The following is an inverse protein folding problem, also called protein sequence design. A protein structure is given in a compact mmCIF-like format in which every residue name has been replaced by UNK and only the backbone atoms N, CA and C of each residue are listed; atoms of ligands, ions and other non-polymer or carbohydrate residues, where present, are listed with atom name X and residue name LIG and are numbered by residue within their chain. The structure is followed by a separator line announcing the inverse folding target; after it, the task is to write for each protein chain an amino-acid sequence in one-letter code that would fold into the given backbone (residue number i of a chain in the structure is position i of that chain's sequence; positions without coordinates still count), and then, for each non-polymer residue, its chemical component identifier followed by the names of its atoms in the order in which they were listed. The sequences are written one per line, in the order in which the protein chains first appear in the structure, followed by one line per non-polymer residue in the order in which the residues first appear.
data_IF_642229645644
#
_entry.id   IF_642229645644
#
_cell.length_a   1.000
_cell.length_b   1.000
_cell.length_c   1.000
_cell.angle_alpha   90.00
_cell.angle_beta   90.00
_cell.angle_gamma   90.00
#
_symmetry.space_group_name_H-M   'P 1'
#
loop_
_entity.id
_entity.type
_entity.pdbx_description
1 polymer ?
#
# COMPACT_ATOMS: atom_id res chain seq x y z
N UNK A 1 -3.78 -13.06 43.35
CA UNK A 1 -2.28 -12.36 43.80
C UNK A 1 -2.04 -11.49 43.28
N UNK A 2 -1.83 -10.84 44.36
CA UNK A 2 -0.84 -9.05 43.79
C UNK A 2 1.00 -9.72 43.98
N UNK A 3 1.55 -8.99 42.74
CA UNK A 3 2.67 -9.59 42.36
C UNK A 3 3.98 -8.60 42.88
N UNK A 4 3.11 -7.12 42.95
CA UNK A 4 4.32 -6.06 43.71
C UNK A 4 3.06 -5.01 44.76
N UNK A 5 4.08 -4.51 45.42
CA UNK A 5 3.58 -3.84 46.65
C UNK A 5 2.33 -2.46 46.71
N UNK A 6 2.45 -1.99 45.35
CA UNK A 6 1.42 -1.14 44.73
C UNK A 6 0.40 -1.66 44.57
N UNK A 7 -0.05 -2.99 44.18
CA UNK A 7 -1.48 -3.05 43.76
C UNK A 7 -1.83 -3.12 42.41
N UNK A 8 -0.69 -2.58 41.29
CA UNK A 8 -1.02 -2.38 40.22
C UNK A 8 -1.22 -3.82 39.23
N UNK A 9 -0.06 -5.01 39.58
CA UNK A 9 -0.06 -5.96 39.22
C UNK A 9 -0.78 -7.31 39.80
N UNK A 10 -1.45 -7.63 39.17
CA UNK A 10 -2.39 -9.11 39.61
C UNK A 10 -2.74 -9.71 38.59
N UNK A 11 -3.34 -11.11 38.81
CA UNK A 11 -3.68 -11.99 38.34
C UNK A 11 -5.06 -12.89 39.43
N UNK A 12 -5.99 -12.87 38.73
CA UNK A 12 -7.37 -13.20 39.71
C UNK A 12 -7.98 -14.32 39.82
N UNK A 13 -8.78 -14.94 39.99
CA UNK A 13 -9.83 -15.95 39.56
C UNK A 13 -10.96 -15.70 40.17
N UNK A 14 -12.15 -14.60 40.18
CA UNK A 14 -13.30 -15.02 40.89
C UNK A 14 -13.85 -16.56 40.99
N UNK A 15 -14.64 -16.62 42.15
CA UNK A 15 -15.91 -17.65 42.31
C UNK A 15 -16.64 -18.00 41.21
N UNK A 16 -16.55 -18.91 40.41
CA UNK A 16 -17.48 -19.47 39.16
C UNK A 16 -16.62 -18.63 38.20
N UNK A 17 -15.65 -18.09 37.74
CA UNK A 17 -14.79 -17.48 36.53
C UNK A 17 -13.83 -19.15 36.20
N UNK A 18 -14.47 -19.22 34.47
CA UNK A 18 -13.83 -20.31 33.88
C UNK A 18 -12.31 -20.23 33.23
N UNK A 19 -11.62 -19.24 33.43
CA UNK A 19 -10.42 -18.88 33.59
C UNK A 19 -9.68 -18.11 34.58
N UNK A 20 -8.55 -17.76 34.52
CA UNK A 20 -7.76 -16.97 34.99
C UNK A 20 -7.76 -15.34 34.52
N UNK A 21 -7.40 -14.45 34.78
CA UNK A 21 -7.33 -13.32 34.44
C UNK A 21 -6.03 -12.36 35.02
N UNK A 22 -5.87 -11.46 33.92
CA UNK A 22 -4.30 -10.99 34.26
C UNK A 22 -4.81 -9.20 34.18
N UNK A 23 -4.34 -8.78 35.32
CA UNK A 23 -4.50 -7.10 35.39
C UNK A 23 -4.14 -6.30 34.52
N UNK A 24 -5.10 -5.72 33.12
CA UNK A 24 -4.69 -5.09 32.11
C UNK A 24 -5.92 -3.80 32.35
N UNK A 25 -4.93 -2.83 32.94
CA UNK A 25 -5.85 -1.45 33.36
C UNK A 25 -4.91 -0.52 32.90
N UNK A 26 -5.30 0.84 31.66
CA UNK A 26 -4.58 1.64 31.74
C UNK A 26 -3.89 2.58 32.69
N UNK A 27 -5.29 3.14 33.23
CA UNK A 27 -4.84 3.93 34.48
C UNK A 27 -3.32 3.08 35.26
N UNK A 28 -3.11 1.75 35.42
CA UNK A 28 -1.86 1.18 36.03
C UNK A 28 -1.23 0.83 35.08
N UNK A 29 -0.66 1.58 34.20
CA UNK A 29 0.18 1.19 33.22
C UNK A 29 0.62 2.47 32.63
N UNK A 30 2.47 2.36 32.63
CA UNK A 30 2.93 4.13 31.58
C UNK A 30 3.70 3.55 30.80
N UNK A 31 4.30 4.47 30.41
CA UNK A 31 5.66 4.77 29.30
C UNK A 31 4.66 3.38 28.26
N UNK A 32 3.81 4.02 27.83
CA UNK A 32 3.47 3.76 26.39
C UNK A 32 3.90 3.95 25.59
N UNK A 33 4.68 3.11 24.37
CA UNK A 33 5.32 3.27 23.02
C UNK A 33 4.24 2.47 22.25
N UNK A 34 4.35 3.01 20.77
CA UNK A 34 3.62 2.13 19.93
C UNK A 34 4.18 1.36 19.17
N UNK A 35 4.16 0.21 19.14
CA UNK A 35 4.82 -1.12 18.45
C UNK A 35 5.09 -0.75 16.92
N UNK A 36 6.19 -1.12 16.56
CA UNK A 36 6.25 -1.19 15.02
C UNK A 36 5.57 -2.67 14.61
N UNK A 37 4.51 -2.29 13.89
CA UNK A 37 3.74 -4.09 13.59
C UNK A 37 4.57 -4.61 12.38
N UNK A 38 5.32 -3.53 11.30
CA UNK A 38 6.21 -4.37 10.85
C UNK A 38 6.82 -5.08 10.94
N UNK A 39 7.67 -4.66 11.70
CA UNK A 39 9.11 -5.79 12.64
C UNK A 39 8.27 -6.80 13.39
N UNK A 40 7.17 -6.94 13.80
CA UNK A 40 6.76 -7.91 14.47
C UNK A 40 6.03 -8.96 13.45
N UNK A 41 5.56 -8.55 12.36
CA UNK A 41 5.85 -9.44 11.63
C UNK A 41 6.99 -10.11 10.55
N UNK A 42 7.82 -9.39 10.46
CA UNK A 42 8.73 -10.15 9.83
C UNK A 42 9.95 -10.96 11.25
N UNK A 43 9.40 -10.50 12.56
CA UNK A 43 9.82 -11.39 13.28
C UNK A 43 8.99 -12.76 13.87
N UNK A 44 7.59 -12.50 13.37
CA UNK A 44 6.49 -13.65 13.46
C UNK A 44 7.07 -14.64 12.23
N UNK A 45 7.31 -14.20 11.10
CA UNK A 45 7.30 -15.12 10.57
C UNK A 45 8.19 -15.74 10.23
N UNK A 46 9.47 -15.99 10.84
CA UNK A 46 10.33 -16.75 11.14
C UNK A 46 10.05 -17.93 12.01
N UNK A 47 8.91 -17.94 13.20
CA UNK A 47 8.47 -18.24 14.08
C UNK A 47 8.67 -19.66 13.55
N UNK A 48 9.44 -20.96 14.22
CA UNK A 48 8.80 -22.66 14.32
C UNK A 48 7.34 -22.99 14.79
N UNK A 49 6.22 -22.54 13.77
CA UNK A 49 5.15 -22.91 14.70
C UNK A 49 4.88 -23.91 14.29
N UNK A 50 4.00 -24.84 15.20
CA UNK A 50 3.51 -26.23 14.86
C UNK A 50 2.90 -27.21 16.19
N UNK A 51 2.19 -27.93 16.36
CA UNK A 51 1.90 -28.57 17.40
C UNK A 51 2.84 -29.66 18.25
N UNK A 52 2.90 -29.53 19.30
CA UNK A 52 3.70 -30.85 19.97
C UNK A 52 3.21 -30.79 21.08
N UNK A 53 3.25 -32.17 22.10
CA UNK A 53 2.98 -32.21 23.51
C UNK A 53 4.11 -31.90 24.36
N UNK A 54 3.68 -32.01 25.79
CA UNK A 54 4.64 -32.37 26.71
C UNK A 54 5.07 -33.70 26.71
N UNK A 55 6.85 -33.62 27.29
CA UNK A 55 7.36 -35.11 27.57
C UNK A 55 6.42 -35.66 28.67
N UNK A 56 6.08 -37.04 28.52
CA UNK A 56 5.33 -37.87 29.30
C UNK A 56 3.47 -37.89 29.26
N UNK A 57 3.38 -36.56 28.54
CA UNK A 57 1.99 -36.97 27.53
C UNK A 57 1.63 -38.10 27.33
N UNK A 58 0.55 -38.98 26.77
CA UNK A 58 -0.08 -39.28 25.65
C UNK A 58 -0.06 -38.54 24.74
N UNK A 59 0.41 -39.03 23.95
CA UNK A 59 0.73 -38.28 22.67
C UNK A 59 -0.62 -38.51 21.10
N UNK A 60 -1.21 -39.44 21.69
CA UNK A 60 -2.08 -40.34 21.15
C UNK A 60 -4.07 -38.79 21.63
N UNK A 61 -4.00 -38.76 22.71
CA UNK A 61 -4.46 -37.59 23.61
C UNK A 61 -4.27 -35.90 23.60
N UNK A 62 -3.36 -35.53 23.74
CA UNK A 62 -2.68 -34.56 24.20
C UNK A 62 -1.92 -33.93 22.81
N UNK A 63 -2.36 -32.93 22.39
CA UNK A 63 -1.86 -31.76 21.63
C UNK A 63 -1.91 -30.37 21.87
N UNK A 64 -1.18 -29.85 21.83
CA UNK A 64 -1.00 -28.53 22.00
C UNK A 64 -0.20 -27.05 20.44
N UNK A 65 -0.23 -26.11 20.58
CA UNK A 65 -0.56 -25.42 19.24
C UNK A 65 0.66 -24.22 19.43
N UNK A 66 1.27 -23.76 19.17
CA UNK A 66 1.97 -22.34 19.57
C UNK A 66 3.60 -22.40 19.28
N UNK A 67 3.89 -20.85 19.81
CA UNK A 67 5.53 -21.09 19.64
C UNK A 67 6.25 -21.71 20.65
N UNK A 68 7.59 -21.83 19.97
CA UNK A 68 8.74 -21.88 21.76
C UNK A 68 9.09 -20.82 22.55
N UNK A 69 9.47 -21.07 23.64
CA UNK A 69 9.47 -19.61 24.56
C UNK A 69 10.95 -19.16 24.38
N UNK A 70 11.80 -20.15 23.19
CA UNK A 70 12.89 -19.65 23.15
C UNK A 70 12.65 -18.64 21.79
N UNK A 71 11.87 -19.53 20.57
CA UNK A 71 12.00 -18.40 19.69
C UNK A 71 11.14 -17.33 20.35
N UNK A 72 10.43 -17.16 20.85
CA UNK A 72 9.77 -15.93 21.36
C UNK A 72 10.58 -15.16 21.91
N UNK A 73 11.13 -15.47 22.86
CA UNK A 73 12.44 -14.77 23.52
C UNK A 73 13.08 -13.98 23.21
N UNK A 74 14.19 -14.68 21.79
CA UNK A 74 14.92 -14.41 21.20
C UNK A 74 14.81 -13.49 20.30
N UNK A 75 13.40 -13.07 19.92
CA UNK A 75 12.40 -12.24 18.36
C UNK A 75 12.07 -10.97 19.65
N UNK A 76 11.10 -11.19 21.00
CA UNK A 76 10.49 -10.50 21.70
C UNK A 76 11.40 -10.21 23.31
N UNK A 77 11.85 -11.02 23.55
CA UNK A 77 12.42 -11.09 24.95
C UNK A 77 13.41 -9.61 25.67
N UNK A 78 14.22 -8.83 24.23
CA UNK A 78 14.38 -7.77 24.36
C UNK A 78 14.22 -6.88 23.17
N UNK A 79 13.86 -5.61 23.85
CA UNK A 79 13.38 -4.43 22.92
C UNK A 79 14.49 -3.30 23.15
N UNK A 80 15.28 -3.54 23.93
CA UNK A 80 16.41 -2.50 23.58
C UNK A 80 16.23 -1.82 25.40
N UNK A 81 14.99 -1.49 25.60
CA UNK A 81 14.22 -1.09 26.82
C UNK A 81 14.44 -1.78 27.93
N UNK A 82 14.23 -3.23 28.13
CA UNK A 82 13.66 -4.38 29.08
C UNK A 82 13.96 -5.30 28.79
N UNK A 83 13.56 -6.30 29.16
CA UNK A 83 13.40 -7.56 29.36
C UNK A 83 11.77 -8.39 29.42
N UNK A 84 11.41 -8.94 28.00
CA UNK A 84 9.84 -9.55 28.14
C UNK A 84 9.82 -11.06 28.50
N UNK A 85 9.73 -11.69 29.79
CA UNK A 85 9.42 -13.18 29.99
C UNK A 85 11.00 -13.56 29.88
N UNK A 86 10.82 -14.73 29.55
CA UNK A 86 12.64 -15.58 29.33
C UNK A 86 11.92 -16.59 28.44
N UNK A 87 13.12 -17.23 28.14
CA UNK A 87 13.16 -18.46 27.19
C UNK A 87 12.84 -20.37 27.65
N UNK A 88 12.22 -20.33 28.77
CA UNK A 88 11.25 -21.59 29.28
C UNK A 88 9.83 -21.01 29.68
N UNK A 89 9.42 -20.01 29.59
CA UNK A 89 7.79 -19.77 30.03
C UNK A 89 7.34 -18.83 28.95
N UNK A 90 6.59 -18.63 28.43
CA UNK A 90 5.40 -18.00 27.39
C UNK A 90 4.15 -17.15 28.81
N UNK A 91 3.90 -15.87 28.82
CA UNK A 91 3.02 -14.74 29.18
C UNK A 91 1.74 -14.97 28.17
N UNK A 92 0.56 -15.23 28.60
CA UNK A 92 -0.57 -15.16 27.32
C UNK A 92 -0.84 -14.09 27.38
N UNK A 93 -0.42 -12.75 28.32
CA UNK A 93 -1.03 -11.96 27.99
C UNK A 93 -0.10 -10.85 26.85
N UNK A 94 1.44 -11.22 26.91
CA UNK A 94 2.72 -10.58 26.17
C UNK A 94 2.04 -11.27 25.02
N UNK A 95 1.98 -12.88 24.33
CA UNK A 95 1.59 -13.56 23.28
C UNK A 95 0.53 -12.77 22.20
N UNK A 96 -0.58 -12.35 23.37
CA UNK A 96 -1.78 -12.06 22.53
C UNK A 96 -1.47 -10.49 22.52
N UNK A 97 -0.92 -9.94 23.41
CA UNK A 97 -0.54 -8.34 23.17
C UNK A 97 0.19 -8.67 21.51
N UNK A 98 1.24 -9.23 21.63
CA UNK A 98 1.79 -9.25 20.38
C UNK A 98 1.44 -9.76 19.08
N UNK A 99 0.35 -10.91 19.20
CA UNK A 99 -0.90 -11.40 18.12
C UNK A 99 -1.49 -10.41 17.92
N UNK A 100 -2.33 -9.32 18.61
CA UNK A 100 -2.95 -8.02 18.19
C UNK A 100 -2.26 -7.36 17.40
N UNK A 101 -1.18 -6.72 17.44
CA UNK A 101 -0.26 -6.04 17.08
C UNK A 101 0.15 -6.41 15.43
N UNK A 102 0.38 -7.47 15.44
CA UNK A 102 0.40 -8.14 14.00
C UNK A 102 -0.79 -8.19 13.27
N UNK A 103 -1.79 -8.45 14.28
CA UNK A 103 -3.17 -8.53 13.26
C UNK A 103 -3.76 -7.19 12.79
N UNK A 104 -3.00 -6.15 13.31
CA UNK A 104 -3.78 -4.47 13.02
C UNK A 104 -2.50 -4.07 11.50
N UNK A 105 -1.60 -4.88 11.76
CA UNK A 105 -0.39 -4.61 10.77
C UNK A 105 -1.15 -5.62 9.42
N UNK A 106 -1.42 -6.80 9.70
CA UNK A 106 -2.04 -7.67 8.46
C UNK A 106 -3.23 -6.85 7.80
N UNK A 107 -3.81 -6.16 8.96
CA UNK A 107 -5.07 -5.77 8.48
C UNK A 107 -5.11 -4.66 7.42
N UNK A 108 -3.52 -3.39 7.87
CA UNK A 108 -3.48 -1.91 6.96
C UNK A 108 -2.73 -2.63 6.13
N UNK A 109 -1.45 -4.03 5.93
CA UNK A 109 -0.87 -4.79 4.58
C UNK A 109 -1.97 -4.50 3.50
N UNK A 110 -2.84 -5.53 4.19
CA UNK A 110 -4.07 -6.24 3.09
C UNK A 110 -4.67 -4.82 2.68
N UNK A 111 -5.30 -3.87 3.60
CA UNK A 111 -6.05 -2.67 2.50
C UNK A 111 -5.14 -2.05 1.92
N UNK A 112 -3.90 -1.79 2.21
CA UNK A 112 -2.94 -1.24 1.34
C UNK A 112 -2.78 -1.71 -0.42
N UNK A 113 -2.64 -3.54 -0.08
CA UNK A 113 -2.26 -3.69 -1.06
C UNK A 113 -3.55 -4.26 -2.00
N UNK A 114 -4.65 -4.00 -1.58
CA UNK A 114 -5.97 -4.04 -2.22
C UNK A 114 -6.47 -2.25 -2.87
N UNK A 115 -6.05 -1.47 -1.91
CA UNK A 115 -6.17 -0.28 -2.90
C UNK A 115 -4.74 -0.43 -4.31
N UNK A 116 -4.19 -0.77 -3.92
CA UNK A 116 -2.61 -0.51 -5.08
C UNK A 116 -3.32 -1.90 -6.00
N UNK A 117 -3.63 -2.34 -5.91
CA UNK A 117 -4.57 -3.70 -6.71
C UNK A 117 -5.47 -3.18 -7.29
N UNK A 118 -6.09 -2.02 -7.14
CA UNK A 118 -7.81 -1.45 -7.99
C UNK A 118 -6.89 -0.82 -8.44
N UNK A 119 -6.04 0.69 -7.87
CA UNK A 119 -5.35 1.23 -8.92
C UNK A 119 -4.73 0.66 -10.02
N UNK A 120 -3.95 -0.46 -10.22
CA UNK A 120 -3.32 -0.94 -11.26
C UNK A 120 -4.08 -1.46 -11.90
N UNK A 121 -5.69 -1.69 -12.04
CA UNK A 121 -6.45 -2.77 -12.65
C UNK A 121 -6.91 -1.14 -13.42
N UNK A 122 -7.11 -0.04 -12.94
CA UNK A 122 -7.51 0.95 -13.49
C UNK A 122 -6.58 1.41 -14.31
N UNK A 123 -5.38 1.87 -14.15
CA UNK A 123 -4.25 1.88 -15.22
C UNK A 123 -3.93 1.43 -16.32
N UNK A 124 -4.12 -0.02 -16.30
CA UNK A 124 -4.43 -1.09 -17.33
C UNK A 124 -5.28 -0.90 -18.32
N UNK A 125 -6.76 -0.57 -17.65
CA UNK A 125 -7.96 -0.48 -18.62
C UNK A 125 -7.77 1.00 -19.45
N UNK A 126 -7.26 1.95 -18.46
CA UNK A 126 -6.56 3.39 -19.07
C UNK A 126 -5.85 3.29 -20.26
N UNK A 127 -4.80 2.32 -20.03
CA UNK A 127 -3.81 2.57 -21.25
C UNK A 127 -3.90 1.45 -22.28
N UNK A 128 -5.24 0.45 -21.95
CA UNK A 128 -5.44 -0.51 -23.01
C UNK A 128 -6.62 0.74 -23.82
N UNK A 129 -7.70 1.46 -23.33
CA UNK A 129 -8.07 2.08 -23.90
C UNK A 129 -7.21 3.40 -24.68
N UNK A 130 -6.24 4.30 -24.11
CA UNK A 130 -5.29 4.75 -25.01
C UNK A 130 -5.04 4.41 -26.48
N UNK A 131 -4.00 2.88 -26.15
CA UNK A 131 -3.43 1.99 -27.26
C UNK A 131 -4.35 1.57 -28.30
N UNK A 132 -5.95 1.52 -27.97
CA UNK A 132 -6.97 1.55 -29.05
C UNK A 132 -7.08 3.13 -29.93
N UNK A 133 -6.89 3.99 -29.06
CA UNK A 133 -7.07 5.46 -29.58
C UNK A 133 -5.82 5.94 -30.30
N UNK A 134 -4.88 5.27 -30.25
CA UNK A 134 -3.97 5.61 -30.75
C UNK A 134 -3.59 4.42 -32.03
N UNK A 135 -4.31 3.58 -32.21
CA UNK A 135 -4.09 2.65 -33.43
C UNK A 135 -5.17 3.23 -34.40
N UNK A 136 -6.68 3.83 -33.63
CA UNK A 136 -7.67 4.19 -34.78
C UNK A 136 -6.76 5.55 -35.18
N UNK A 137 -6.10 7.20 -34.28
CA UNK A 137 -5.42 7.64 -34.84
C UNK A 137 -4.33 7.48 -35.85
N UNK A 138 -3.98 6.22 -35.96
CA UNK A 138 -2.86 6.06 -36.90
C UNK A 138 -3.70 5.72 -38.12
N UNK A 139 -4.47 4.87 -37.85
CA UNK A 139 -5.66 4.50 -39.10
C UNK A 139 -5.88 5.77 -40.02
N UNK A 140 -6.38 6.80 -39.14
CA UNK A 140 -6.91 7.92 -39.76
C UNK A 140 -5.82 8.74 -40.40
N UNK A 141 -4.67 8.85 -40.09
CA UNK A 141 -3.70 9.74 -40.31
C UNK A 141 -3.72 9.27 -41.57
N UNK A 142 -3.39 7.56 -41.98
CA UNK A 142 -3.41 6.67 -43.07
C UNK A 142 -4.31 7.06 -43.97
N UNK A 143 -5.31 7.13 -43.74
CA UNK A 143 -6.66 7.50 -44.28
C UNK A 143 -6.55 8.96 -45.39
N UNK A 144 -6.00 10.02 -44.36
CA UNK A 144 -6.56 11.37 -44.96
C UNK A 144 -4.92 11.50 -45.43
N UNK A 145 -3.86 10.91 -45.16
CA UNK A 145 -2.10 10.80 -46.13
C UNK A 145 -3.58 10.33 -47.96
N UNK A 146 -3.42 9.38 -47.88
CA UNK A 146 -4.25 8.56 -49.00
C UNK A 146 -5.40 9.47 -50.05
N UNK A 147 -6.45 10.20 -48.72
CA UNK A 147 -7.02 11.66 -49.63
C UNK A 147 -6.80 12.71 -50.33
N UNK A 148 -5.62 13.18 -49.08
CA UNK A 148 -4.50 13.87 -49.61
C UNK A 148 -3.90 13.73 -50.86
N UNK A 149 -3.37 12.40 -51.15
CA UNK A 149 -3.01 12.38 -52.27
C UNK A 149 -3.68 11.87 -53.76
N UNK A 150 -4.92 11.75 -53.56
CA UNK A 150 -6.25 11.04 -54.10
C UNK A 150 -6.37 13.19 -54.77
N UNK A 151 -6.54 14.04 -54.04
CA UNK A 151 -6.69 15.50 -54.55
C UNK A 151 -6.18 15.98 -55.03
N UNK A 152 -4.48 15.52 -54.54
CA UNK A 152 -3.42 16.57 -55.70
C UNK A 152 -3.57 15.89 -57.22
N UNK A 153 -3.84 14.42 -57.01
CA UNK A 153 -3.58 13.73 -58.20
C UNK A 153 -4.95 14.35 -59.59
N UNK A 154 -6.47 14.22 -59.05
CA UNK A 154 -7.21 14.88 -59.14
C UNK A 154 -7.59 16.82 -59.91
N UNK A 155 -6.52 17.46 -58.98
CA UNK A 155 -6.05 18.84 -59.36
C UNK A 155 -5.30 18.40 -60.66
N UNK A 156 -4.30 17.73 -60.45
CA UNK A 156 -2.90 17.41 -61.43
C UNK A 156 -4.19 17.54 -63.38
N UNK A 157 -4.85 16.16 -62.90
CA UNK A 157 -5.65 15.63 -64.06
C UNK A 157 -6.44 16.73 -64.94
N UNK A 158 -6.94 17.81 -64.24
CA UNK A 158 -8.00 18.94 -64.25
C UNK A 158 -7.43 20.45 -64.71
N UNK A 159 -6.34 20.72 -65.62
CA UNK A 159 -5.91 21.77 -65.85
C UNK A 159 -6.88 23.25 -66.96
N UNK A 160 -8.18 22.82 -66.01
CA UNK A 160 -8.76 23.80 -66.87
C UNK A 160 -10.15 24.36 -66.15
N UNK A 161 -9.37 25.45 -65.19
CA UNK A 161 -10.44 26.43 -64.40
C UNK A 161 -8.88 27.85 -64.57
N UNK A 162 -8.74 28.38 -65.51
CA UNK A 162 -7.80 29.38 -65.71
C UNK A 162 -8.18 30.18 -64.62
N UNK A 163 -6.98 30.90 -64.14
CA UNK A 163 -6.66 32.45 -63.28
C UNK A 163 -8.08 33.36 -64.09
N UNK A 164 -8.39 34.11 -63.31
CA UNK A 164 -9.51 34.76 -63.05
C UNK A 164 -9.01 35.80 -62.22
N UNK A 165 -7.37 36.74 -62.58
CA UNK A 165 -7.41 37.82 -61.98
C UNK A 165 -8.08 38.83 -62.57
N UNK A 166 -8.20 39.87 -61.77
CA UNK A 166 -8.59 41.14 -61.83
C UNK A 166 -10.07 41.62 -61.69
N UNK A 167 -9.78 42.50 -60.44
CA UNK A 167 -11.06 43.41 -59.99
C UNK A 167 -10.17 44.58 -59.09
N UNK A 168 -9.11 45.27 -59.65
CA UNK A 168 -8.56 46.46 -59.04
C UNK A 168 -9.16 47.37 -58.08
N UNK A 169 -8.65 47.87 -57.07
CA UNK A 169 -8.33 49.20 -57.13
C UNK A 169 -8.52 49.77 -55.44
N UNK A 170 -7.16 50.23 -55.14
CA UNK A 170 -6.47 51.16 -54.21
C UNK A 170 -7.23 51.76 -53.06
N UNK A 171 -7.03 52.32 -52.02
CA UNK A 171 -5.78 52.86 -51.59
C UNK A 171 -5.75 52.57 -49.64
N UNK A 172 -4.95 53.42 -49.05
CA UNK A 172 -3.98 52.68 -48.01
C UNK A 172 -4.04 52.73 -46.89
N UNK A 173 -2.54 52.78 -46.18
CA UNK A 173 -1.72 53.52 -44.90
C UNK A 173 -1.85 53.23 -43.73
N UNK A 174 -0.65 52.71 -42.99
CA UNK A 174 -0.26 52.76 -41.52
C UNK A 174 -0.78 51.60 -40.84
N UNK A 175 -0.27 51.24 -39.45
CA UNK A 175 0.68 51.78 -38.76
C UNK A 175 1.49 50.61 -38.33
N UNK A 176 2.64 50.88 -37.66
CA UNK A 176 3.75 50.83 -36.81
C UNK A 176 3.72 49.66 -35.33
N UNK A 177 4.41 48.70 -34.80
CA UNK A 177 4.87 48.79 -33.29
C UNK A 177 4.72 47.12 -33.39
N UNK A 178 5.78 46.24 -33.03
CA UNK A 178 7.16 46.81 -32.31
C UNK A 178 6.09 46.64 -30.92
N UNK A 179 6.63 45.28 -30.32
CA UNK A 179 8.06 45.19 -29.53
C UNK A 179 8.22 43.10 -28.90
N UNK A 180 8.66 42.82 -28.95
CA UNK A 180 9.10 41.51 -28.57
C UNK A 180 9.56 42.11 -26.85
N UNK A 181 9.36 41.09 -25.93
CA UNK A 181 9.74 40.54 -25.33
C UNK A 181 10.09 38.86 -24.18
N UNK A 182 10.95 38.96 -23.88
CA UNK A 182 10.73 37.26 -23.07
C UNK A 182 11.53 37.37 -21.65
N UNK A 183 11.35 36.43 -20.79
CA UNK A 183 11.47 35.91 -19.89
C UNK A 183 10.98 36.43 -18.34
N UNK A 184 10.75 35.68 -17.49
CA UNK A 184 10.31 35.66 -16.37
C UNK A 184 10.32 34.45 -15.07
N UNK A 185 11.35 34.56 -14.43
CA UNK A 185 11.49 33.01 -13.29
C UNK A 185 10.66 33.64 -12.03
N UNK A 186 10.73 32.52 -11.45
CA UNK A 186 10.22 32.72 -9.95
C UNK A 186 8.69 32.67 -9.43
N UNK A 187 8.03 31.87 -8.65
CA UNK A 187 8.73 31.37 -7.60
C UNK A 187 8.72 29.41 -7.50
#
# INVERSE_FOLDING_TARGET
MFTNGTGTSYVYLNHNDNAWKTSSDSTKKENYRAADGEDVLVKIGRFRLGSWNYKGQDAKRYRHYGPMAQDWFTAFGHDGIGVIGNDTSLSSADVDGIAYIAIQALERRTAMLQKTTAEMKTLKEELSSLRTRVSEMEDLKAELSEMRTMLRKFSENNPGSQDNSNVGTVIPHHNTGNVGRPVGIAE
#
